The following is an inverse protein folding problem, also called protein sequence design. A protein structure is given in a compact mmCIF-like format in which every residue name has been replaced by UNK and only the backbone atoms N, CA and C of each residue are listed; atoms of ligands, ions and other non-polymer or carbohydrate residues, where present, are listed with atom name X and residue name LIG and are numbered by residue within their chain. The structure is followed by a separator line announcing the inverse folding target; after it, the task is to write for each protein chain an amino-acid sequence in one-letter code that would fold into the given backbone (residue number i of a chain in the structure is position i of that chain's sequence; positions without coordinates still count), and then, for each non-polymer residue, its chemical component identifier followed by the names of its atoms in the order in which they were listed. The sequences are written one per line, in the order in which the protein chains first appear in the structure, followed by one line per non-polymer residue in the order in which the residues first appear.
data_IF_857698380947
#
_entry.id   IF_857698380947
#
_cell.length_a   1.000
_cell.length_b   1.000
_cell.length_c   1.000
_cell.angle_alpha   90.00
_cell.angle_beta   90.00
_cell.angle_gamma   90.00
#
_symmetry.space_group_name_H-M   'P 1'
#
loop_
_entity.id
_entity.type
_entity.pdbx_description
1 polymer ?
#
# COMPACT_ATOMS: atom_id res chain seq x y z
N UNK A 1 3.50 -13.00 5.72
CA UNK A 1 4.50 -12.29 6.78
C UNK A 1 5.34 -10.97 5.89
N UNK A 2 5.92 -11.26 5.00
CA UNK A 2 7.27 -10.06 4.08
C UNK A 2 5.86 -9.22 3.75
N UNK A 3 4.69 -9.73 2.91
CA UNK A 3 3.76 -8.35 2.89
C UNK A 3 3.22 -7.26 3.57
N UNK A 4 3.19 -7.80 5.06
CA UNK A 4 2.42 -7.25 6.11
C UNK A 4 4.07 -5.85 6.39
N UNK A 5 4.73 -6.63 6.50
CA UNK A 5 6.27 -5.52 6.84
C UNK A 5 6.23 -4.88 5.57
N UNK A 6 6.52 -4.81 4.49
CA UNK A 6 6.54 -3.61 3.52
C UNK A 6 5.15 -2.91 3.63
N UNK A 7 3.55 -3.44 3.60
CA UNK A 7 2.63 -2.20 3.57
C UNK A 7 2.94 -1.82 5.01
N UNK A 8 3.34 -1.82 5.83
CA UNK A 8 3.60 -1.50 7.13
C UNK A 8 4.48 -0.01 7.06
N UNK A 9 5.74 -0.08 6.23
CA UNK A 9 6.48 0.92 5.70
C UNK A 9 5.85 1.61 5.33
N UNK A 10 5.50 1.10 3.50
CA UNK A 10 4.93 1.43 2.64
C UNK A 10 3.90 2.75 3.45
N UNK A 11 2.58 1.86 3.76
CA UNK A 11 1.91 2.67 4.80
C UNK A 11 2.56 4.13 5.77
N UNK A 12 3.19 3.54 6.38
CA UNK A 12 4.07 4.96 6.70
C UNK A 12 4.69 5.76 6.62
N UNK A 13 4.99 5.45 5.43
CA UNK A 13 5.71 6.37 4.06
C UNK A 13 4.74 7.27 3.83
N UNK A 14 3.53 6.77 3.32
CA UNK A 14 2.46 7.46 2.84
C UNK A 14 2.13 8.38 4.08
N UNK A 15 1.81 8.05 5.08
CA UNK A 15 1.74 9.60 5.80
C UNK A 15 2.38 10.64 5.46
N UNK A 16 3.59 10.81 5.52
CA UNK A 16 4.17 11.51 5.17
C UNK A 16 3.89 12.24 3.73
N UNK A 17 3.41 11.45 2.89
CA UNK A 17 3.44 12.26 1.45
C UNK A 17 2.36 12.59 1.98
N UNK A 18 1.12 12.42 1.96
CA UNK A 18 -0.01 13.14 2.29
C UNK A 18 0.12 14.13 3.15
N UNK A 19 0.96 13.98 4.27
CA UNK A 19 0.60 15.38 4.99
C UNK A 19 1.34 16.40 4.29
N UNK A 20 2.81 16.17 3.42
CA UNK A 20 2.94 16.99 2.63
C UNK A 20 2.11 17.61 1.97
N UNK A 21 1.27 17.06 0.99
CA UNK A 21 0.81 17.14 0.00
C UNK A 21 -1.08 18.18 1.19
N UNK A 22 -1.28 17.62 2.25
CA UNK A 22 -1.87 18.96 3.06
C UNK A 22 -1.46 20.22 3.03
N UNK A 23 -0.36 19.96 3.64
CA UNK A 23 0.89 21.26 3.96
C UNK A 23 0.86 22.52 2.98
N UNK A 24 1.20 21.33 1.40
CA UNK A 24 0.80 22.51 -0.08
C UNK A 24 -0.52 22.82 0.18
N UNK A 25 -1.80 22.29 0.62
CA UNK A 25 -2.98 23.19 0.22
C UNK A 25 -3.00 23.69 1.06
N UNK A 26 -2.71 23.69 2.24
CA UNK A 26 -2.62 24.62 3.49
C UNK A 26 -1.89 26.10 3.40
N UNK A 27 -1.15 26.23 2.61
CA UNK A 27 -0.25 27.31 2.11
C UNK A 27 1.10 26.68 3.74
N UNK A 28 1.88 26.05 3.22
CA UNK A 28 2.50 25.67 4.12
C UNK A 28 2.75 25.34 5.85
N UNK A 29 1.22 25.49 6.43
CA UNK A 29 0.90 25.68 7.75
C UNK A 29 1.00 23.73 8.01
N UNK A 30 1.74 23.91 9.24
CA UNK A 30 1.60 22.55 9.92
C UNK A 30 0.36 21.76 10.27
N UNK A 31 0.45 20.85 9.77
CA UNK A 31 -0.69 19.42 10.11
C UNK A 31 -0.23 18.80 11.58
N UNK A 32 -1.13 19.49 12.63
CA UNK A 32 -1.39 19.23 13.64
C UNK A 32 -2.78 18.03 13.80
N UNK A 33 -2.21 16.70 13.86
CA UNK A 33 -3.25 15.26 14.18
C UNK A 33 -4.00 15.21 15.41
N UNK A 34 -3.68 16.35 16.32
CA UNK A 34 -4.32 16.20 18.01
C UNK A 34 -4.22 15.33 18.43
N UNK A 35 -3.14 14.23 18.22
CA UNK A 35 -3.20 13.04 19.14
C UNK A 35 -2.65 12.09 18.11
N UNK A 36 -2.21 11.04 19.13
CA UNK A 36 -2.01 9.17 18.40
C UNK A 36 -3.19 8.56 17.65
N UNK A 37 -4.18 8.96 18.32
CA UNK A 37 -5.32 7.94 17.57
C UNK A 37 -5.42 8.74 16.07
N UNK A 38 -5.69 9.72 15.54
CA UNK A 38 -6.18 10.16 14.63
C UNK A 38 -4.91 9.51 13.52
N UNK A 39 -3.26 9.85 14.16
CA UNK A 39 -2.39 9.57 13.09
C UNK A 39 -2.38 7.97 12.85
N UNK A 40 -2.55 7.29 14.21
CA UNK A 40 -2.90 5.79 14.11
C UNK A 40 -4.03 4.78 12.46
N UNK A 41 -4.79 6.63 12.56
CA UNK A 41 -6.15 5.92 12.08
C UNK A 41 -5.62 5.97 10.66
N UNK A 42 -5.00 7.30 9.89
CA UNK A 42 -4.50 7.73 8.81
C UNK A 42 -3.39 6.24 8.48
N UNK A 43 -2.93 6.02 9.19
CA UNK A 43 -1.65 5.19 9.51
C UNK A 43 -1.71 3.86 8.72
N UNK A 44 -3.35 3.61 9.40
CA UNK A 44 -3.76 2.02 9.26
C UNK A 44 -4.61 2.05 7.88
N UNK A 45 -5.42 3.29 7.61
CA UNK A 45 -6.05 3.53 6.08
C UNK A 45 -4.94 2.51 5.44
N UNK A 46 -3.85 3.79 5.29
CA UNK A 46 -2.87 3.22 4.53
C UNK A 46 -2.23 1.93 4.43
N UNK A 47 -1.85 1.73 5.54
CA UNK A 47 -1.49 -0.21 5.28
C UNK A 47 -2.34 -0.90 4.44
N UNK A 48 -4.00 -1.04 5.06
CA UNK A 48 -4.96 -1.53 4.16
C UNK A 48 -4.78 -1.35 2.60
N UNK A 49 -4.36 -0.30 2.25
CA UNK A 49 -4.66 0.12 0.84
C UNK A 49 -3.46 -0.79 0.15
N UNK A 50 -2.29 -0.37 0.60
CA UNK A 50 -1.10 -1.11 -0.11
C UNK A 50 -1.58 -2.65 0.09
N UNK A 51 -1.53 -2.82 1.52
CA UNK A 51 -1.50 -4.21 1.51
C UNK A 51 -2.58 -5.09 0.72
N UNK A 52 -3.59 -4.54 0.21
CA UNK A 52 -4.55 -4.92 -0.63
C UNK A 52 -4.25 -5.12 -2.06
N UNK A 53 -3.29 -3.35 -2.87
CA UNK A 53 -2.90 -3.63 -4.06
C UNK A 53 -1.64 -4.68 -3.89
N UNK A 54 -1.14 -4.95 -3.07
CA UNK A 54 0.32 -5.96 -3.05
C UNK A 54 -0.58 -7.41 -3.16
N UNK A 55 -1.72 -7.47 -2.50
CA UNK A 55 -2.31 -9.17 -2.59
C UNK A 55 -2.87 -8.86 -3.45
N UNK A 56 -3.59 -8.24 -4.46
CA UNK A 56 -3.76 -8.30 -5.95
C UNK A 56 -3.00 -8.51 -6.76
N UNK A 57 -1.80 -7.63 -6.66
CA UNK A 57 -0.72 -7.43 -8.09
C UNK A 57 -0.26 -8.70 -7.67
N UNK A 58 0.12 -9.99 -6.37
CA UNK A 58 0.97 -11.10 -6.35
C UNK A 58 -0.44 -11.97 -6.98
N UNK A 59 -1.51 -12.03 -6.40
CA UNK A 59 -2.71 -12.99 -7.27
C UNK A 59 -2.42 -13.02 -8.62
N UNK A 60 -2.38 -12.00 -9.26
CA UNK A 60 -2.88 -11.63 -10.92
C UNK A 60 -1.39 -11.92 -11.26
N UNK A 61 -0.23 -11.87 -10.06
CA UNK A 61 0.99 -12.89 -10.94
C UNK A 61 1.32 -13.82 -11.31
N UNK A 62 0.34 -14.90 -9.79
CA UNK A 62 0.65 -16.25 -10.30
C UNK A 62 -0.62 -17.02 -10.86
N UNK A 63 -1.47 -16.02 -11.07
CA UNK A 63 -2.75 -16.64 -12.17
C UNK A 63 -1.70 -16.51 -13.55
N UNK A 64 -0.95 -15.61 -13.91
CA UNK A 64 -0.54 -15.53 -15.28
C UNK A 64 0.95 -16.42 -15.45
N UNK A 65 0.99 -16.76 -14.56
CA UNK A 65 2.58 -17.52 -14.15
C UNK A 65 1.98 -19.56 -14.62
N UNK A 66 0.63 -19.56 -13.57
CA UNK A 66 0.43 -20.56 -14.07
C UNK A 66 -0.90 -20.83 -15.27
N UNK A 67 -0.99 -20.04 -16.08
CA UNK A 67 -1.56 -19.62 -17.17
C UNK A 67 -0.50 -19.97 -18.35
N UNK A 68 0.49 -19.46 -18.09
CA UNK A 68 1.94 -20.00 -18.85
C UNK A 68 2.21 -21.11 -19.13
N UNK A 69 2.56 -21.77 -17.70
CA UNK A 69 2.88 -23.21 -17.68
C UNK A 69 1.86 -24.13 -18.16
N UNK A 70 0.47 -24.01 -18.46
CA UNK A 70 -0.49 -24.50 -18.96
C UNK A 70 -0.25 -24.40 -20.46
N UNK A 71 -0.02 -23.19 -20.71
CA UNK A 71 0.10 -23.26 -22.81
C UNK A 71 1.37 -23.87 -23.04
N UNK A 72 2.27 -24.27 -22.31
CA UNK A 72 3.36 -25.01 -22.65
C UNK A 72 2.89 -26.31 -22.95
N UNK A 73 2.39 -27.01 -21.62
CA UNK A 73 1.90 -28.42 -21.84
C UNK A 73 1.00 -28.63 -22.58
N UNK A 74 0.47 -27.75 -23.04
CA UNK A 74 -0.56 -28.51 -24.31
C UNK A 74 -0.28 -28.54 -25.29
N UNK A 75 1.21 -28.15 -25.31
CA UNK A 75 2.20 -27.82 -26.99
C UNK A 75 2.67 -29.43 -27.07
N UNK A 76 2.88 -30.26 -26.32
CA UNK A 76 3.54 -31.42 -25.87
C UNK A 76 2.73 -32.69 -25.78
#
# INVERSE_FOLDING_TARGET
MVRMSIAGVAGFILVFIESYIVMQFKGYRTVDFGGIAPFVSVWSMNFFLVFSILTQVKHWYIEREEAREEGYSEKF
#
